data_IF_469722145627
#
_entry.id   IF_469722145627
#
_cell.length_a   1.000
_cell.length_b   1.000
_cell.length_c   1.000
_cell.angle_alpha   90.00
_cell.angle_beta   90.00
_cell.angle_gamma   90.00
#
_symmetry.space_group_name_H-M   'P 1'
#
loop_
_entity.id
_entity.type
_entity.pdbx_description
1 polymer ?
#
# COMPACT_ATOMS: atom_id res chain seq x y z
N UNK A 1 27.88 1.11 -3.33
CA UNK A 1 27.29 2.44 -3.60
C UNK A 1 28.37 3.64 -3.00
N UNK A 2 28.67 4.38 -3.50
CA UNK A 2 29.86 5.36 -3.06
C UNK A 2 29.11 6.50 -1.90
N UNK A 3 30.13 6.87 -0.84
CA UNK A 3 29.67 7.58 -0.07
C UNK A 3 28.59 9.06 -0.44
N UNK A 4 29.74 9.62 -1.92
CA UNK A 4 29.26 10.41 -2.16
C UNK A 4 27.35 10.59 -2.51
N UNK A 5 27.31 9.44 -3.43
CA UNK A 5 25.76 9.35 -3.59
C UNK A 5 25.09 8.66 -2.39
N UNK A 6 25.14 7.77 -1.63
CA UNK A 6 24.98 7.95 -0.26
C UNK A 6 24.27 9.05 0.37
N UNK A 7 25.42 10.90 -0.04
CA UNK A 7 25.14 11.43 0.70
C UNK A 7 23.99 12.22 0.53
N UNK A 8 24.32 12.26 -0.97
CA UNK A 8 23.22 13.07 -1.90
C UNK A 8 21.67 12.07 -1.59
N UNK A 9 21.89 10.85 -1.94
CA UNK A 9 20.48 9.97 -1.67
C UNK A 9 19.55 10.97 0.05
N UNK A 10 20.72 10.49 0.93
CA UNK A 10 19.92 11.18 2.28
C UNK A 10 19.61 12.28 2.21
N UNK A 11 19.96 13.35 1.21
CA UNK A 11 19.64 14.62 1.48
C UNK A 11 18.38 14.65 0.52
N UNK A 12 18.51 14.65 -0.32
CA UNK A 12 17.46 14.32 -1.29
C UNK A 12 15.85 13.49 -1.42
N UNK A 13 16.42 12.23 -1.35
CA UNK A 13 15.16 11.25 -0.92
C UNK A 13 14.99 10.53 0.76
N UNK A 14 13.81 11.06 0.70
CA UNK A 14 12.93 10.47 2.10
C UNK A 14 12.07 8.89 1.34
N UNK A 15 12.50 8.25 2.30
CA UNK A 15 11.80 6.05 1.73
C UNK A 15 11.24 6.02 3.22
N UNK A 16 9.83 6.62 3.76
CA UNK A 16 8.92 6.46 4.64
C UNK A 16 7.96 5.19 4.83
N UNK A 17 8.22 4.09 5.60
CA UNK A 17 7.30 3.18 5.39
C UNK A 17 5.82 3.75 6.22
N UNK A 18 4.76 3.18 5.25
CA UNK A 18 3.19 3.27 5.88
C UNK A 18 3.29 2.24 7.13
N UNK A 19 2.49 3.17 8.30
CA UNK A 19 2.25 2.61 9.51
C UNK A 19 1.06 1.63 9.00
N UNK A 20 1.44 0.30 9.81
CA UNK A 20 0.80 -0.50 9.73
C UNK A 20 -0.57 -0.44 10.85
N UNK A 21 -1.92 -0.27 10.27
CA UNK A 21 -3.31 0.04 11.33
C UNK A 21 -3.84 -1.20 12.16
N UNK A 22 -4.34 -2.42 11.08
CA UNK A 22 -4.24 -3.64 11.09
C UNK A 22 -4.51 -4.66 10.12
N UNK A 23 -3.92 -6.25 10.54
CA UNK A 23 -3.79 -7.58 10.04
C UNK A 23 -5.39 -8.07 9.87
N UNK A 24 -6.00 -8.47 9.02
CA UNK A 24 -7.06 -9.45 9.10
C UNK A 24 -6.30 -10.84 8.36
N UNK A 25 -6.07 -12.19 8.99
CA UNK A 25 -5.78 -13.36 8.16
C UNK A 25 -7.13 -14.19 7.68
N UNK A 26 -7.46 -14.41 6.69
CA UNK A 26 -8.36 -15.13 6.19
C UNK A 26 -8.01 -16.99 6.57
N UNK A 27 -8.19 -18.16 6.52
CA UNK A 27 -8.10 -19.78 6.72
C UNK A 27 -7.22 -20.35 5.75
N UNK A 28 -7.64 -19.47 4.35
CA UNK A 28 -7.13 -19.97 2.73
C UNK A 28 -5.40 -19.67 2.87
N UNK A 29 -5.15 -17.93 3.84
CA UNK A 29 -4.00 -18.12 4.01
C UNK A 29 -4.06 -16.45 3.48
N UNK A 30 -4.89 -16.39 2.97
CA UNK A 30 -5.10 -14.61 2.23
C UNK A 30 -5.03 -13.54 3.65
N UNK A 31 -4.42 -12.67 3.44
CA UNK A 31 -4.01 -11.41 4.65
C UNK A 31 -5.08 -10.10 3.71
N UNK A 32 -5.61 -9.48 4.66
CA UNK A 32 -5.95 -8.01 4.33
C UNK A 32 -5.32 -7.29 5.45
N UNK A 33 -4.36 -6.19 4.68
CA UNK A 33 -3.83 -5.18 5.76
C UNK A 33 -4.27 -3.89 5.83
N UNK A 34 -4.49 -2.74 6.79
CA UNK A 34 -4.98 -1.50 6.32
C UNK A 34 -3.81 -0.86 7.14
N UNK A 35 -3.60 0.02 5.81
CA UNK A 35 -1.90 1.09 6.69
C UNK A 35 -2.83 2.46 6.73
N UNK A 36 -2.34 3.09 7.23
CA UNK A 36 -2.60 4.45 7.35
C UNK A 36 -1.69 5.58 6.83
N UNK A 37 -2.06 6.57 6.13
CA UNK A 37 -1.21 7.44 5.42
C UNK A 37 -1.14 8.75 6.45
N UNK A 38 -0.13 9.46 5.76
CA UNK A 38 0.24 10.62 7.23
C UNK A 38 -0.79 11.14 7.38
N UNK A 39 -2.37 11.63 6.50
CA UNK A 39 -3.19 12.39 6.61
C UNK A 39 -4.30 11.65 7.64
N UNK A 40 -3.77 10.26 8.06
CA UNK A 40 -4.68 9.83 8.81
C UNK A 40 -6.34 8.73 7.87
N UNK A 41 -5.87 8.73 6.36
CA UNK A 41 -6.91 8.07 5.97
C UNK A 41 -6.37 6.63 5.93
N UNK A 42 -7.17 5.85 5.59
CA UNK A 42 -6.21 4.24 5.56
C UNK A 42 -6.94 3.92 3.83
N UNK A 43 -5.75 2.87 4.02
CA UNK A 43 -6.13 2.14 2.49
C UNK A 43 -5.85 0.83 2.94
N UNK A 44 -6.18 -0.01 1.93
CA UNK A 44 -6.34 -1.25 1.75
C UNK A 44 -5.10 -2.43 1.00
N UNK A 45 -4.41 -3.14 1.27
CA UNK A 45 -3.99 -4.01 0.78
C UNK A 45 -4.25 -5.45 1.03
N UNK A 46 -3.94 -6.27 -0.37
CA UNK A 46 -4.52 -7.70 0.10
C UNK A 46 -3.15 -8.74 -0.75
N UNK A 47 -2.60 -9.54 0.38
CA UNK A 47 -1.85 -10.59 -0.03
C UNK A 47 -2.96 -12.41 -0.47
N UNK A 48 -2.47 -12.76 -1.66
CA UNK A 48 -3.26 -13.46 -1.73
C UNK A 48 -2.09 -14.96 -2.50
N UNK A 49 -1.98 -15.78 -1.47
CA UNK A 49 -0.99 -16.79 -1.78
C UNK A 49 -1.75 -17.72 -2.85
N UNK A 50 -1.05 -18.27 -3.98
CA UNK A 50 -1.40 -18.78 -4.58
C UNK A 50 -0.68 -20.07 -5.40
N UNK A 51 -1.04 -20.97 -5.69
CA UNK A 51 -0.41 -22.29 -5.81
C UNK A 51 0.95 -21.92 -6.46
N UNK A 52 1.96 -22.86 -6.50
CA UNK A 52 3.19 -22.93 -7.51
C UNK A 52 3.61 -21.64 -6.91
N UNK A 53 3.64 -21.26 -5.64
CA UNK A 53 4.69 -20.34 -5.43
C UNK A 53 4.73 -18.88 -5.65
N UNK A 54 3.44 -18.61 -6.47
CA UNK A 54 3.11 -17.26 -6.40
C UNK A 54 2.08 -16.53 -5.42
N UNK A 55 2.44 -14.96 -5.48
CA UNK A 55 1.77 -14.42 -4.18
C UNK A 55 1.18 -13.28 -5.19
N UNK A 56 0.12 -12.87 -5.06
CA UNK A 56 -0.61 -12.00 -6.02
C UNK A 56 -1.11 -10.60 -4.65
N UNK A 57 -0.35 -9.91 -5.13
CA UNK A 57 -0.98 -8.54 -4.19
C UNK A 57 -1.45 -7.62 -4.67
N UNK A 58 -3.01 -7.21 -4.09
CA UNK A 58 -4.07 -6.51 -4.64
C UNK A 58 -3.75 -5.03 -3.93
N UNK A 59 -3.34 -3.67 -4.88
CA UNK A 59 -2.80 -2.48 -4.01
C UNK A 59 -4.03 -1.10 -4.33
N UNK A 60 -4.25 -0.69 -3.45
CA UNK A 60 -4.73 0.30 -3.39
C UNK A 60 -4.11 1.65 -4.51
N UNK A 61 -4.95 2.59 -5.43
CA UNK A 61 -4.64 3.77 -5.93
C UNK A 61 -4.68 5.17 -5.62
N UNK A 62 -5.89 5.09 -4.69
CA UNK A 62 -6.95 6.30 -4.48
C UNK A 62 -7.52 5.91 -3.10
N UNK A 63 -7.73 6.67 -2.38
CA UNK A 63 -8.50 6.97 -1.03
C UNK A 63 -9.34 7.79 -1.91
N UNK A 64 -10.85 6.29 -1.64
CA UNK A 64 -12.32 6.55 -2.29
C UNK A 64 -11.82 6.30 -3.73
N UNK A 65 -12.88 6.32 -4.41
CA UNK A 65 -13.48 6.36 -6.19
C UNK A 65 -14.60 7.46 -6.66
N UNK A 66 -14.10 7.65 -7.76
CA UNK A 66 -14.81 8.82 -8.23
C UNK A 66 -15.91 7.71 -9.44
N UNK A 67 -15.75 6.89 -9.24
CA UNK A 67 -16.25 6.30 -10.76
C UNK A 67 -17.96 5.89 -10.32
N UNK A 68 -18.22 5.97 -8.80
CA UNK A 68 -19.74 6.04 -8.53
C UNK A 68 -20.74 3.98 -8.62
N UNK A 69 -19.44 3.67 -8.46
CA UNK A 69 -20.32 1.78 -9.11
C UNK A 69 -20.94 1.48 -8.06
N UNK A 70 -22.56 1.12 -8.21
CA UNK A 70 -23.03 0.34 -7.21
C UNK A 70 -22.52 -0.23 -6.47
N UNK A 71 -22.10 -1.25 -6.72
CA UNK A 71 -21.65 -2.76 -6.04
C UNK A 71 -20.60 -2.98 -5.88
N UNK A 72 -19.91 -1.81 -5.84
CA UNK A 72 -18.42 -1.47 -5.26
C UNK A 72 -18.35 -0.88 -4.06
N UNK A 73 -18.07 -1.80 -2.70
CA UNK A 73 -17.68 -0.71 -1.62
C UNK A 73 -17.16 0.86 -1.51
N UNK A 74 -15.73 0.66 -2.39
CA UNK A 74 -15.48 1.68 -2.34
C UNK A 74 -16.10 3.01 -3.23
N UNK A 75 -16.37 2.63 -4.33
CA UNK A 75 -17.58 3.18 -5.29
C UNK A 75 -18.83 4.10 -4.43
N UNK A 76 -18.82 3.18 -3.55
CA UNK A 76 -20.29 4.16 -2.74
C UNK A 76 -18.95 5.47 -1.70
N UNK A 77 -17.94 5.45 -2.17
CA UNK A 77 -17.51 6.26 -0.97
C UNK A 77 -17.07 7.83 -2.25
N UNK A 78 -16.69 8.63 -1.18
CA UNK A 78 -16.34 10.16 -2.20
C UNK A 78 -15.04 9.87 -2.41
N UNK A 79 -14.03 10.09 -3.87
CA UNK A 79 -12.87 10.29 -3.61
C UNK A 79 -12.49 12.05 -2.69
N UNK A 80 -11.36 11.49 -2.54
CA UNK A 80 -10.37 12.19 -1.12
C UNK A 80 -9.33 12.33 -1.70
N UNK A 81 -8.48 11.51 -2.77
CA UNK A 81 -7.21 11.69 -3.04
C UNK A 81 -6.20 10.87 -3.97
N UNK A 82 -6.55 11.23 -4.90
CA UNK A 82 -5.06 9.86 -5.50
C UNK A 82 -3.78 9.54 -5.06
N UNK A 83 -3.50 8.40 -4.60
CA UNK A 83 -1.88 8.27 -4.16
C UNK A 83 -0.94 8.63 -5.26
N UNK A 84 -0.46 9.95 -4.82
CA UNK A 84 1.07 9.89 -6.00
C UNK A 84 2.19 9.30 -6.03
N UNK A 85 2.73 8.85 -6.99
CA UNK A 85 4.06 8.08 -6.65
C UNK A 85 4.72 8.39 -6.02
N UNK A 86 5.11 9.83 -5.96
CA UNK A 86 6.25 10.54 -5.14
C UNK A 86 5.72 10.36 -3.25
N UNK A 87 4.19 10.32 -2.68
CA UNK A 87 4.01 9.55 -1.93
C UNK A 87 4.48 8.62 -1.12
N UNK A 88 4.90 8.59 -0.09
CA UNK A 88 5.26 7.02 0.68
C UNK A 88 4.45 5.65 0.11
N UNK A 89 3.73 5.83 -0.87
CA UNK A 89 3.11 4.40 -1.15
C UNK A 89 3.80 4.21 -2.46
N UNK A 90 4.66 4.37 -2.97
CA UNK A 90 5.19 3.74 -4.72
C UNK A 90 4.63 2.08 -3.99
N UNK A 91 3.97 1.73 -5.39
CA UNK A 91 3.82 0.13 -5.24
C UNK A 91 5.26 -0.89 -4.77
N UNK A 92 6.11 -0.46 -5.36
CA UNK A 92 7.31 -1.02 -4.98
C UNK A 92 8.00 -1.11 -2.84
N UNK A 93 7.91 0.37 -2.58
CA UNK A 93 7.65 0.32 -0.85
C UNK A 93 6.43 -0.22 -0.67
N UNK A 94 5.64 -0.42 -0.74
CA UNK A 94 4.31 -0.94 -0.53
C UNK A 94 4.23 -2.29 -0.30
N UNK A 95 5.16 -3.03 -1.41
CA UNK A 95 5.54 -4.39 -1.75
C UNK A 95 6.75 -5.06 -0.97
N UNK A 96 7.38 -4.28 -0.84
CA UNK A 96 8.40 -4.41 0.38
C UNK A 96 8.04 -4.20 1.61
N UNK A 97 7.42 -3.70 2.34
CA UNK A 97 6.66 -3.43 3.07
C UNK A 97 5.74 -4.84 3.58
N UNK A 98 4.79 -4.84 2.76
CA UNK A 98 4.27 -6.39 2.46
C UNK A 98 4.55 -7.33 3.07
N UNK A 99 5.68 -7.96 2.01
CA UNK A 99 6.60 -9.17 2.25
C UNK A 99 7.51 -8.93 3.79
N UNK A 100 7.39 -8.05 4.29
CA UNK A 100 7.68 -8.17 5.56
C UNK A 100 7.13 -7.80 6.88
N UNK A 101 6.02 -7.93 6.45
CA UNK A 101 4.66 -8.48 7.69
C UNK A 101 3.80 -9.36 7.37
N UNK A 102 4.74 -10.55 6.60
CA UNK A 102 4.11 -11.78 6.51
C UNK A 102 4.86 -12.69 7.25
#
# INVERSE_FOLDING_TARGET
MNKDFKKMLSENADFKALAVKEIHAASDGTRKILFTLDDGMVIETVVIPCDRGRTTVCVSSQVGCAMNCQFCYTGRQVLFLSLMINSVAAPSLLLMQVFHTM
#
